data_IF_650279026506
#
_entry.id   IF_650279026506
#
_cell.length_a   1.000
_cell.length_b   1.000
_cell.length_c   1.000
_cell.angle_alpha   90.00
_cell.angle_beta   90.00
_cell.angle_gamma   90.00
#
_symmetry.space_group_name_H-M   'P 1'
#
loop_
_entity.id
_entity.type
_entity.pdbx_description
1 polymer ?
#
# COMPACT_ATOMS: atom_id res chain seq x y z
N UNK A 1 -27.65 -13.85 26.75
CA UNK A 1 -26.07 -14.27 26.32
C UNK A 1 -26.79 -14.61 25.00
N UNK A 2 -27.06 -13.74 23.94
CA UNK A 2 -26.80 -14.11 22.60
C UNK A 2 -26.26 -13.22 22.04
N UNK A 3 -24.43 -13.33 22.01
CA UNK A 3 -23.90 -13.45 21.01
C UNK A 3 -24.34 -13.73 19.57
N UNK A 4 -24.51 -12.75 19.08
CA UNK A 4 -24.24 -13.20 17.49
C UNK A 4 -24.65 -12.15 16.53
N UNK A 5 -23.68 -12.29 15.35
CA UNK A 5 -23.54 -12.33 13.56
C UNK A 5 -23.56 -10.64 13.05
N UNK A 6 -23.92 -9.41 13.75
CA UNK A 6 -24.28 -8.08 12.92
C UNK A 6 -22.36 -7.12 12.72
N UNK A 7 -21.94 -7.92 13.41
CA UNK A 7 -20.26 -6.79 13.78
C UNK A 7 -19.53 -7.77 12.44
N UNK A 8 -19.64 -8.28 12.19
CA UNK A 8 -18.68 -8.85 11.23
C UNK A 8 -18.54 -8.34 9.33
N UNK A 9 -19.60 -7.53 9.14
CA UNK A 9 -19.40 -7.17 8.09
C UNK A 9 -18.94 -5.74 7.48
N UNK A 10 -18.69 -5.09 8.92
CA UNK A 10 -18.23 -3.26 8.91
C UNK A 10 -16.54 -3.33 8.65
N UNK A 11 -15.85 -4.09 8.59
CA UNK A 11 -14.65 -3.84 8.95
C UNK A 11 -13.81 -4.86 7.82
N UNK A 12 -13.67 -4.79 6.96
CA UNK A 12 -12.69 -5.22 5.66
C UNK A 12 -12.75 -4.79 4.40
N UNK A 13 -13.07 -3.57 4.95
CA UNK A 13 -12.65 -2.84 3.15
C UNK A 13 -11.12 -2.04 3.35
N UNK A 14 -10.48 -3.74 3.21
CA UNK A 14 -8.71 -3.78 2.60
C UNK A 14 -8.57 -2.25 2.00
N UNK A 15 -8.18 -1.37 2.65
CA UNK A 15 -7.68 -0.18 2.15
C UNK A 15 -6.58 -0.28 0.92
N UNK A 16 -6.72 -0.20 -0.76
CA UNK A 16 -6.13 -0.57 -1.31
C UNK A 16 -4.81 0.90 -1.81
N UNK A 17 -3.49 0.44 -1.69
CA UNK A 17 -2.54 1.76 -1.82
C UNK A 17 -2.42 1.55 -3.24
N UNK A 18 -2.59 2.81 -4.32
CA UNK A 18 -1.95 3.24 -5.45
C UNK A 18 -0.70 3.21 -5.59
N UNK A 19 0.13 2.61 -5.45
CA UNK A 19 1.24 2.94 -6.52
C UNK A 19 1.78 3.18 -7.48
N UNK A 20 2.71 4.08 -8.08
CA UNK A 20 2.82 4.69 -9.29
C UNK A 20 4.22 4.68 -9.77
N UNK A 21 5.16 4.38 -8.29
CA UNK A 21 6.76 4.58 -8.45
C UNK A 21 7.18 2.85 -8.94
N UNK A 22 8.01 2.27 -9.45
CA UNK A 22 8.47 1.01 -10.19
C UNK A 22 9.16 0.73 -8.89
N UNK A 23 10.22 1.66 -8.46
CA UNK A 23 11.40 1.58 -6.89
C UNK A 23 10.52 0.89 -5.83
N UNK A 24 9.72 2.01 -5.92
CA UNK A 24 8.52 1.35 -4.23
C UNK A 24 7.59 -0.13 -4.97
N UNK A 25 7.80 -0.25 -5.99
CA UNK A 25 6.86 -1.88 -6.48
C UNK A 25 7.68 -2.68 -6.06
N UNK A 26 9.01 -2.75 -6.72
CA UNK A 26 10.46 -3.25 -6.28
C UNK A 26 10.65 -3.81 -5.09
N UNK A 27 10.53 -2.50 -4.31
CA UNK A 27 11.09 -2.61 -3.01
C UNK A 27 10.07 -3.27 -2.04
N UNK A 28 8.29 -3.58 -2.23
CA UNK A 28 7.87 -4.12 -1.83
C UNK A 28 7.58 -5.25 -2.21
N UNK A 29 7.80 -5.73 -3.05
CA UNK A 29 8.18 -7.45 -3.84
C UNK A 29 9.16 -7.93 -3.44
N UNK A 30 10.48 -7.25 -3.37
CA UNK A 30 11.48 -7.78 -2.20
C UNK A 30 11.46 -8.34 -0.82
N UNK A 31 10.18 -7.38 -0.32
CA UNK A 31 9.61 -8.30 0.96
C UNK A 31 8.57 -8.70 1.12
N UNK A 32 8.09 -9.20 -0.46
CA UNK A 32 7.38 -10.53 -0.33
C UNK A 32 5.69 -10.04 -0.49
N UNK A 33 5.68 -8.70 -0.96
CA UNK A 33 4.46 -7.97 -1.19
C UNK A 33 3.95 -7.59 -2.19
N UNK A 34 3.56 -8.78 -2.92
CA UNK A 34 2.84 -8.45 -4.37
C UNK A 34 1.46 -7.35 -4.68
N UNK A 35 1.51 -7.20 -5.48
CA UNK A 35 0.24 -6.24 -5.80
C UNK A 35 -1.07 -6.75 -6.07
N UNK A 36 -1.85 -6.70 -5.61
CA UNK A 36 -3.16 -6.95 -5.80
C UNK A 36 -4.04 -6.77 -7.28
N UNK A 37 -3.86 -5.95 -7.49
CA UNK A 37 -4.43 -4.90 -8.80
C UNK A 37 -3.14 -4.17 -9.50
N UNK A 38 -3.07 -4.06 -10.89
CA UNK A 38 -2.56 -3.51 -12.01
C UNK A 38 -3.62 -2.95 -12.58
N UNK A 39 -3.63 -1.48 -12.65
CA UNK A 39 -4.28 -0.62 -13.82
C UNK A 39 -3.60 0.10 -14.81
N UNK A 40 -3.64 0.58 -15.88
CA UNK A 40 -2.67 1.34 -16.70
C UNK A 40 -3.87 3.05 -16.75
N UNK A 41 -3.08 4.21 -15.86
CA UNK A 41 -3.63 5.09 -16.13
C UNK A 41 -4.13 5.91 -17.33
N UNK A 42 -4.84 6.78 -18.04
CA UNK A 42 -4.72 6.95 -19.36
C UNK A 42 -4.02 8.18 -19.97
N UNK A 43 -2.75 7.96 -18.84
CA UNK A 43 -1.42 8.36 -19.10
C UNK A 43 -0.47 7.50 -19.26
N UNK A 44 -1.04 6.40 -19.69
CA UNK A 44 -0.23 5.36 -20.21
C UNK A 44 1.11 5.02 -18.71
N UNK A 45 0.49 5.06 -17.37
CA UNK A 45 1.14 5.05 -16.44
C UNK A 45 0.68 3.91 -15.75
N UNK A 46 1.21 2.97 -15.06
CA UNK A 46 1.29 1.78 -14.32
C UNK A 46 1.24 2.08 -13.15
N UNK A 47 -0.05 1.80 -12.49
CA UNK A 47 -0.27 1.92 -11.53
C UNK A 47 -1.13 0.14 -10.52
N UNK A 48 0.32 0.04 -9.55
CA UNK A 48 0.04 -1.18 -8.56
C UNK A 48 -1.09 -1.00 -7.50
N UNK A 49 -1.70 -1.56 -7.14
CA UNK A 49 -2.95 -1.30 -5.95
C UNK A 49 -1.97 -2.50 -4.76
N UNK A 50 -1.87 -2.32 -3.82
CA UNK A 50 -1.67 -3.14 -2.80
C UNK A 50 -2.19 -2.79 -1.89
N UNK A 51 -2.61 -3.81 -1.15
CA UNK A 51 -3.57 -4.04 -0.17
C UNK A 51 -2.82 -3.40 1.10
N UNK A 52 -3.48 -2.13 2.00
CA UNK A 52 -2.93 -1.57 3.12
C UNK A 52 -3.01 -2.48 4.28
N UNK A 53 -2.12 -3.39 4.57
CA UNK A 53 -1.62 -4.26 5.79
C UNK A 53 -0.57 -3.32 7.03
N UNK A 54 -0.75 -3.67 7.59
CA UNK A 54 0.08 -2.93 9.06
C UNK A 54 2.03 -2.98 8.74
N UNK A 55 2.14 -4.25 8.01
CA UNK A 55 3.30 -4.60 7.21
C UNK A 55 3.30 -3.18 6.29
N UNK A 56 2.37 -3.20 5.11
CA UNK A 56 2.84 -2.29 4.42
C UNK A 56 2.72 -0.74 4.34
N UNK A 57 2.26 -0.48 5.68
CA UNK A 57 2.18 0.78 5.93
C UNK A 57 3.74 1.46 6.97
N UNK A 58 4.46 -0.11 7.60
CA UNK A 58 5.72 -0.09 8.39
C UNK A 58 6.65 -0.06 6.95
N UNK A 59 6.72 -0.48 6.17
CA UNK A 59 7.76 -0.73 5.11
C UNK A 59 7.42 0.57 3.81
N UNK A 60 6.20 1.38 3.73
CA UNK A 60 6.28 2.10 3.43
C UNK A 60 6.32 3.98 3.94
N UNK A 61 6.91 3.76 5.37
CA UNK A 61 6.86 4.43 6.34
C UNK A 61 8.38 4.24 6.23
N UNK A 62 9.54 3.28 6.55
CA UNK A 62 10.55 3.09 6.15
C UNK A 62 11.51 3.60 4.72
N UNK A 63 10.95 3.20 3.91
CA UNK A 63 10.86 3.45 2.56
C UNK A 63 11.01 5.12 2.39
N UNK A 64 9.50 5.82 2.97
CA UNK A 64 9.48 7.33 3.13
C UNK A 64 11.15 7.79 3.92
N UNK A 65 10.89 7.28 5.10
CA UNK A 65 12.94 7.65 6.08
C UNK A 65 13.59 7.82 4.96
N UNK A 66 13.96 6.55 3.95
CA UNK A 66 15.27 6.03 3.94
C UNK A 66 15.69 6.52 2.66
N UNK A 67 14.20 7.25 1.99
CA UNK A 67 14.32 8.19 0.46
C UNK A 67 15.74 9.40 0.88
N UNK A 68 16.18 9.67 0.05
CA UNK A 68 17.10 10.82 0.13
C UNK A 68 16.07 11.80 -0.37
N UNK A 69 15.14 12.11 1.21
CA UNK A 69 14.20 13.48 0.77
C UNK A 69 15.24 14.72 1.18
N UNK A 70 15.55 15.35 0.13
CA UNK A 70 16.23 16.74 -0.25
C UNK A 70 14.85 17.50 0.84
N UNK A 71 15.01 17.37 2.37
CA UNK A 71 13.69 18.09 3.08
C UNK A 71 15.32 18.83 3.61
N UNK A 72 15.02 19.97 2.47
CA UNK A 72 15.43 21.37 3.76
C UNK A 72 14.56 21.66 4.78
N UNK A 73 14.96 21.44 5.84
CA UNK A 73 14.74 21.67 6.95
C UNK A 73 14.10 23.29 6.87
N UNK A 74 12.74 23.31 7.44
CA UNK A 74 11.87 24.50 7.20
C UNK A 74 11.19 24.28 8.75
#
# INVERSE_FOLDING_TARGET
>A
MISNAEEVAKKNTRKLYPCFSPNLRKFLEDHGIAPVKTAIHENSKTIWFFVVTDEVSALLTEWTKNKPTNKAVV
#
